data_IF_536084480178
#
_entry.id   IF_536084480178
#
_cell.length_a   1.000
_cell.length_b   1.000
_cell.length_c   1.000
_cell.angle_alpha   90.00
_cell.angle_beta   90.00
_cell.angle_gamma   90.00
#
_symmetry.space_group_name_H-M   'P 1'
#
loop_
_entity.id
_entity.type
_entity.pdbx_description
1 polymer ?
#
# COMPACT_ATOMS: atom_id res chain seq x y z
N UNK A 1 13.72 -18.69 8.65
CA UNK A 1 12.54 -17.94 8.44
C UNK A 1 13.38 -16.56 7.93
N UNK A 2 12.47 -16.20 6.84
CA UNK A 2 12.95 -14.62 6.09
C UNK A 2 11.97 -13.75 6.07
N UNK A 3 12.89 -12.48 6.09
CA UNK A 3 11.26 -11.01 5.47
C UNK A 3 11.07 -10.55 4.05
N UNK A 4 9.91 -10.62 4.08
CA UNK A 4 9.40 -10.40 2.32
C UNK A 4 9.62 -9.00 2.17
N UNK A 5 9.18 -8.48 0.88
CA UNK A 5 9.23 -7.52 0.67
C UNK A 5 7.80 -6.64 0.98
N UNK A 6 7.81 -5.48 0.83
CA UNK A 6 6.17 -5.07 0.90
C UNK A 6 5.72 -3.99 -0.08
N UNK A 7 4.53 -3.67 -0.43
CA UNK A 7 3.53 -2.79 -1.61
C UNK A 7 2.22 -2.98 -0.85
N UNK A 8 2.68 -1.03 -0.73
CA UNK A 8 1.35 -0.46 -0.37
C UNK A 8 0.52 0.11 -1.72
N UNK A 9 -0.81 -0.12 -1.55
CA UNK A 9 -1.90 -0.12 -3.11
C UNK A 9 -2.62 1.10 -2.63
N UNK A 10 -2.80 2.51 -3.35
CA UNK A 10 -3.69 3.48 -3.71
C UNK A 10 -4.87 2.95 -4.25
N UNK A 11 -6.45 2.96 -4.10
CA UNK A 11 -7.29 3.00 -5.01
C UNK A 11 -7.02 4.57 -5.58
N UNK A 12 -8.40 5.23 -6.87
CA UNK A 12 -8.90 6.06 -7.59
C UNK A 12 -9.53 6.85 -6.80
N UNK A 13 -9.87 8.10 -7.79
CA UNK A 13 -10.68 9.39 -7.50
C UNK A 13 -12.29 8.46 -6.82
N UNK A 14 -12.58 8.94 -5.64
CA UNK A 14 -14.09 8.52 -5.27
C UNK A 14 -14.02 6.90 -5.34
N UNK A 15 -12.95 6.70 -4.92
CA UNK A 15 -12.99 4.73 -4.91
C UNK A 15 -12.04 4.61 -3.52
N UNK A 16 -12.36 3.54 -3.36
CA UNK A 16 -12.05 2.39 -1.82
C UNK A 16 -11.40 1.52 -2.23
N UNK A 17 -10.57 0.99 -0.94
CA UNK A 17 -9.60 -0.06 -1.03
C UNK A 17 -10.54 -1.68 -1.95
N UNK A 18 -11.82 -1.81 -2.05
CA UNK A 18 -12.57 -2.54 -2.27
C UNK A 18 -12.63 -2.66 -3.68
N UNK A 19 -11.99 -1.48 -4.80
CA UNK A 19 -11.93 -1.71 -6.24
C UNK A 19 -10.49 -2.38 -6.46
N UNK A 20 -9.33 -2.45 -5.42
CA UNK A 20 -7.86 -2.70 -5.96
C UNK A 20 -8.00 -4.26 -4.76
N UNK A 21 -8.72 -4.42 -4.11
CA UNK A 21 -8.57 -5.51 -2.92
C UNK A 21 -8.11 -6.83 -3.28
N UNK A 22 -8.09 -7.43 -4.66
CA UNK A 22 -8.04 -8.40 -5.90
C UNK A 22 -6.64 -8.65 -5.61
N UNK A 23 -5.61 -7.41 -5.56
CA UNK A 23 -4.32 -7.42 -5.85
C UNK A 23 -3.26 -7.85 -4.33
N UNK A 24 -4.10 -7.52 -3.17
CA UNK A 24 -3.54 -8.18 -1.79
C UNK A 24 -3.45 -9.34 -2.18
N UNK A 25 -4.12 -10.41 -1.81
CA UNK A 25 -4.21 -11.82 -1.96
C UNK A 25 -3.47 -12.48 -3.31
N UNK A 26 -3.67 -11.51 -4.30
CA UNK A 26 -2.55 -12.05 -5.20
C UNK A 26 -1.49 -11.84 -5.43
N UNK A 27 -0.75 -10.70 -5.37
CA UNK A 27 0.67 -10.42 -4.92
C UNK A 27 0.97 -11.35 -3.74
N UNK A 28 0.42 -11.21 -2.27
CA UNK A 28 1.05 -11.61 -0.94
C UNK A 28 1.12 -13.17 -1.63
N UNK A 29 0.62 -13.98 -2.65
CA UNK A 29 0.29 -15.31 -2.70
C UNK A 29 2.11 -15.98 -3.41
N UNK A 30 2.71 -14.51 -3.97
CA UNK A 30 4.02 -14.52 -4.54
C UNK A 30 5.47 -13.90 -3.71
N UNK A 31 4.84 -14.20 -2.52
CA UNK A 31 6.17 -13.47 -1.42
C UNK A 31 6.48 -12.17 -1.35
N UNK A 32 5.14 -11.63 -0.91
CA UNK A 32 5.48 -10.15 -0.69
C UNK A 32 4.40 -9.64 1.04
N UNK A 33 4.94 -8.97 1.69
CA UNK A 33 3.71 -8.09 2.27
C UNK A 33 3.10 -7.15 1.43
N UNK A 34 1.45 -7.27 1.55
CA UNK A 34 1.17 -6.29 0.87
C UNK A 34 -0.17 -5.49 1.68
N UNK A 35 -0.36 -4.41 1.87
CA UNK A 35 -1.21 -3.31 2.34
C UNK A 35 -2.12 -2.64 1.22
N UNK A 36 -3.36 -3.29 1.03
CA UNK A 36 -4.33 -1.74 0.44
C UNK A 36 -5.05 -1.11 1.35
N UNK A 37 -5.10 0.34 1.34
CA UNK A 37 -5.43 1.31 1.78
C UNK A 37 -6.89 2.42 1.37
N UNK A 38 -7.79 2.35 2.16
CA UNK A 38 -8.26 3.65 1.77
C UNK A 38 -7.73 5.04 2.05
N UNK A 39 -7.58 5.86 1.32
CA UNK A 39 -7.27 7.46 1.57
C UNK A 39 -8.43 8.07 2.71
N UNK A 40 -7.89 8.73 3.09
CA UNK A 40 -8.03 10.02 4.32
C UNK A 40 -9.54 10.65 3.76
N UNK A 41 -9.43 10.52 2.37
CA UNK A 41 -10.93 11.38 1.28
C UNK A 41 -10.58 10.57 0.23
N UNK A 42 -12.19 10.51 -0.12
CA UNK A 42 -11.86 9.67 -1.59
C UNK A 42 -11.73 10.70 -3.00
N UNK A 43 -11.28 12.17 -2.41
CA UNK A 43 -11.23 12.70 -3.40
C UNK A 43 -10.00 13.63 -3.18
N UNK A 44 -9.24 13.32 -2.33
CA UNK A 44 -7.89 13.47 -2.15
C UNK A 44 -6.80 13.62 -3.54
N UNK A 45 -6.16 14.70 -3.58
CA UNK A 45 -5.19 14.73 -5.37
C UNK A 45 -3.94 13.72 -5.21
N UNK A 46 -3.58 13.34 -6.29
CA UNK A 46 -2.39 12.40 -6.23
C UNK A 46 -1.22 13.07 -5.55
N UNK A 47 -0.52 14.48 -4.89
CA UNK A 47 0.24 14.12 -4.67
C UNK A 47 -0.14 13.94 -2.98
N UNK A 48 -0.94 14.23 -2.58
CA UNK A 48 -1.43 13.77 -1.14
C UNK A 48 -1.91 12.17 -1.18
N UNK A 49 -1.81 11.62 -2.24
CA UNK A 49 -2.06 10.11 -2.18
C UNK A 49 -0.26 9.45 -2.21
N UNK A 50 0.44 10.18 -2.87
CA UNK A 50 1.78 9.81 -2.19
C UNK A 50 1.89 9.98 -0.93
N UNK A 51 1.53 10.67 -0.44
CA UNK A 51 2.25 11.28 1.36
C UNK A 51 1.23 10.18 1.73
N UNK A 52 0.09 9.98 1.36
CA UNK A 52 -0.37 9.03 2.22
C UNK A 52 -0.02 7.49 2.15
N UNK A 53 0.65 6.99 1.27
CA UNK A 53 0.96 6.04 0.47
C UNK A 53 2.58 5.74 1.37
N UNK A 54 3.47 6.89 1.28
CA UNK A 54 4.27 6.87 2.03
C UNK A 54 4.41 6.80 3.48
N UNK A 55 3.21 7.12 4.34
CA UNK A 55 2.71 6.86 5.77
C UNK A 55 2.21 5.40 5.92
N UNK A 56 1.76 4.70 5.37
CA UNK A 56 1.87 3.48 4.91
C UNK A 56 2.52 2.33 4.72
N UNK A 57 3.46 3.18 4.23
CA UNK A 57 5.15 2.10 4.41
C UNK A 57 5.56 2.52 5.83
N UNK A 58 5.45 3.64 6.47
CA UNK A 58 6.13 3.61 7.44
C UNK A 58 5.52 3.20 8.53
N UNK A 59 4.05 3.24 8.68
CA UNK A 59 3.00 2.39 9.53
C UNK A 59 3.57 1.29 9.60
N UNK A 60 3.56 0.32 8.11
CA UNK A 60 3.99 -1.06 7.51
C UNK A 60 5.07 -1.46 8.45
N UNK A 61 6.00 -0.71 8.61
CA UNK A 61 7.57 -1.13 8.56
C UNK A 61 7.76 -0.85 10.15
N UNK A 62 7.25 0.40 10.80
CA UNK A 62 7.77 0.69 11.84
C UNK A 62 6.77 -0.05 13.17
N UNK A 63 5.35 0.28 12.82
CA UNK A 63 4.12 0.18 13.58
C UNK A 63 3.62 -1.12 13.76
N UNK A 64 3.02 -1.72 12.87
CA UNK A 64 2.40 -3.18 12.44
C UNK A 64 2.67 -3.75 13.00
N UNK A 65 1.88 -4.97 13.32
CA UNK A 65 2.06 -6.08 14.04
C UNK A 65 1.93 -7.05 13.00
N UNK A 66 2.32 -6.63 11.91
CA UNK A 66 3.51 -7.54 10.79
C UNK A 66 4.75 -6.74 10.67
N UNK A 67 5.56 -6.16 10.76
CA UNK A 67 6.46 -5.73 10.69
C UNK A 67 7.77 -6.43 10.47
N UNK A 68 7.46 -7.35 11.72
CA UNK A 68 8.87 -8.16 11.62
C UNK A 68 8.98 -9.30 10.29
N UNK A 69 8.18 -9.35 9.71
CA UNK A 69 7.92 -10.04 8.58
C UNK A 69 8.50 -9.30 7.26
N UNK A 70 8.47 -7.99 7.47
CA UNK A 70 8.60 -7.16 6.62
C UNK A 70 10.58 -6.50 6.33
N UNK A 71 10.73 -6.54 4.92
CA UNK A 71 12.39 -6.33 5.10
C UNK A 71 11.94 -4.45 4.63
N UNK A 72 12.24 -3.83 5.67
CA UNK A 72 12.17 -2.17 5.15
C UNK A 72 13.23 -1.79 3.94
N UNK A 73 14.42 -2.22 3.63
CA UNK A 73 15.06 -1.69 2.65
C UNK A 73 14.26 -2.26 1.33
N UNK A 74 13.21 -3.07 1.29
CA UNK A 74 12.60 -3.69 -0.08
C UNK A 74 11.07 -3.20 -0.26
N UNK A 75 10.81 -1.90 -0.76
CA UNK A 75 9.45 -1.52 -0.29
C UNK A 75 9.44 -0.82 -1.78
N UNK A 76 7.82 -0.95 -2.48
CA UNK A 76 7.41 -0.59 -3.42
C UNK A 76 6.08 0.05 -3.24
N UNK A 77 5.20 0.60 -3.94
CA UNK A 77 4.13 1.16 -4.20
C UNK A 77 3.63 1.56 -5.16
N UNK A 78 1.94 0.98 -5.73
CA UNK A 78 1.12 1.13 -6.70
C UNK A 78 -0.49 1.62 -6.26
N UNK A 79 -0.75 2.25 -7.72
CA UNK A 79 -2.31 2.90 -7.51
C UNK A 79 -2.59 2.65 -8.63
N UNK A 80 -3.61 3.18 -8.64
CA UNK A 80 -5.20 2.98 -9.78
C UNK A 80 -5.13 4.04 -10.14
N UNK A 81 -5.23 4.62 -10.95
CA UNK A 81 -6.07 6.11 -11.52
C UNK A 81 -5.35 7.59 -10.77
N UNK A 82 -5.43 8.38 -9.71
CA UNK A 82 -5.18 9.23 -9.32
C UNK A 82 -3.80 8.95 -8.16
N UNK A 83 -3.94 6.95 -7.92
CA UNK A 83 -3.87 6.85 -6.51
C UNK A 83 -2.23 6.44 -7.16
N UNK A 84 -2.35 5.99 -8.84
CA UNK A 84 -0.89 6.01 -9.47
C UNK A 84 -0.31 6.88 -9.76
N UNK A 85 -0.88 8.11 -10.00
CA UNK A 85 -0.26 9.21 -10.06
C UNK A 85 0.56 9.48 -8.59
N UNK A 86 -0.03 9.60 -7.48
CA UNK A 86 0.61 9.38 -6.01
C UNK A 86 1.94 9.01 -6.11
#
# INVERSE_FOLDING_TARGET
>A
DGTFGAVVISPGFTAYQSSIAWLGPRLASQGFVVFTIDTNTTVDQPASRGDQLLAALDYLTQSSSVRSRVDASRLGVMGHSMGGGG
#
